data_IF_909178573940
#
_entry.id   IF_909178573940
#
_cell.length_a   1.000
_cell.length_b   1.000
_cell.length_c   1.000
_cell.angle_alpha   90.00
_cell.angle_beta   90.00
_cell.angle_gamma   90.00
#
_symmetry.space_group_name_H-M   'P 1'
#
loop_
_entity.id
_entity.type
_entity.pdbx_description
1 polymer ?
#
# COMPACT_ATOMS: atom_id res chain seq x y z
N UNK A 1 2.33 24.38 -7.86
CA UNK A 1 0.82 24.29 -7.17
C UNK A 1 1.43 24.61 -5.78
N UNK A 2 0.59 25.34 -4.90
CA UNK A 2 0.26 25.19 -3.23
C UNK A 2 -0.44 23.86 -2.92
N UNK A 3 0.20 23.33 -1.90
CA UNK A 3 -0.34 22.13 -0.82
C UNK A 3 -1.51 22.74 -0.46
N UNK A 4 -2.78 22.63 -0.15
CA UNK A 4 -3.60 22.73 1.04
C UNK A 4 -3.94 21.54 2.03
N UNK A 5 -4.29 22.25 3.39
CA UNK A 5 -3.96 21.38 4.14
C UNK A 5 -5.71 20.49 3.75
N UNK A 6 -4.94 19.11 3.59
CA UNK A 6 -6.34 18.05 3.58
C UNK A 6 -7.27 17.83 4.97
N UNK A 7 -7.78 17.34 4.55
CA UNK A 7 -9.00 16.33 4.99
C UNK A 7 -8.69 15.55 5.76
N UNK A 8 -8.11 14.66 4.98
CA UNK A 8 -7.61 12.61 5.02
C UNK A 8 -6.47 12.71 4.47
N UNK A 9 -5.85 11.35 4.98
CA UNK A 9 -4.96 11.37 3.90
C UNK A 9 -4.57 9.88 4.16
N UNK A 10 -4.85 8.59 3.02
CA UNK A 10 -4.86 7.43 2.65
C UNK A 10 -3.73 7.06 2.27
N UNK A 11 -3.08 6.28 3.24
CA UNK A 11 -1.49 5.72 2.86
C UNK A 11 -1.74 4.38 2.32
N UNK A 12 -1.62 3.84 1.33
CA UNK A 12 -0.55 2.45 0.81
C UNK A 12 -0.18 1.86 2.31
N UNK A 13 0.25 0.09 2.29
CA UNK A 13 1.04 0.03 3.40
C UNK A 13 2.60 -0.86 2.78
N UNK A 14 1.98 -2.07 2.53
CA UNK A 14 3.75 -2.35 1.37
C UNK A 14 4.34 -1.07 0.93
N UNK A 15 5.61 -1.28 0.80
CA UNK A 15 6.73 -0.12 0.83
C UNK A 15 6.76 1.20 0.35
N UNK A 16 5.10 1.53 1.41
CA UNK A 16 5.13 2.77 1.42
C UNK A 16 5.17 3.36 2.98
N UNK A 17 4.42 2.31 3.80
CA UNK A 17 5.05 2.62 5.59
C UNK A 17 5.33 1.79 5.70
N UNK A 18 5.57 0.15 5.23
CA UNK A 18 6.44 -0.63 5.95
C UNK A 18 7.46 -1.40 4.81
N UNK A 19 8.38 -1.81 5.07
CA UNK A 19 9.53 -2.79 4.20
C UNK A 19 8.79 -3.93 3.97
N UNK A 20 7.99 -4.79 3.44
CA UNK A 20 7.42 -6.30 3.14
C UNK A 20 8.07 -6.46 1.72
N UNK A 21 9.21 -6.09 0.90
CA UNK A 21 9.67 -6.79 -0.55
C UNK A 21 10.00 -8.16 0.04
N UNK A 22 10.80 -8.21 0.88
CA UNK A 22 12.09 -9.05 1.31
C UNK A 22 10.66 -10.21 1.73
N UNK A 23 9.70 -10.44 2.39
CA UNK A 23 8.42 -11.21 3.04
C UNK A 23 7.47 -11.64 1.64
N UNK A 24 7.96 -10.95 0.64
CA UNK A 24 6.47 -11.19 -0.55
C UNK A 24 7.62 -11.84 -1.39
N UNK A 25 8.88 -11.92 -1.52
CA UNK A 25 9.77 -12.67 -2.02
C UNK A 25 9.80 -13.69 -2.14
N UNK A 26 10.22 -14.01 -0.26
CA UNK A 26 10.06 -15.66 -0.10
C UNK A 26 9.29 -15.99 -0.66
N UNK A 27 8.03 -15.22 -0.09
CA UNK A 27 6.53 -16.23 -0.37
C UNK A 27 5.98 -16.58 -1.27
N UNK A 28 6.75 -15.74 -2.17
CA UNK A 28 6.38 -15.72 -3.95
C UNK A 28 7.18 -16.81 -4.63
N UNK A 29 8.60 -17.20 -4.23
CA UNK A 29 9.17 -18.23 -4.73
C UNK A 29 9.15 -19.33 -4.23
N UNK A 30 8.56 -19.12 -2.61
CA UNK A 30 8.34 -20.85 -2.32
C UNK A 30 6.75 -20.93 -2.76
N UNK A 31 5.99 -19.98 -3.19
CA UNK A 31 5.10 -20.39 -4.00
C UNK A 31 4.99 -20.93 -5.31
N UNK A 32 6.15 -20.20 -6.23
CA UNK A 32 6.17 -20.74 -7.53
C UNK A 32 7.05 -22.06 -7.54
N UNK A 33 7.82 -22.36 -6.81
CA UNK A 33 8.53 -24.04 -6.71
C UNK A 33 7.49 -24.93 -6.55
N UNK A 34 6.41 -24.41 -5.30
CA UNK A 34 5.43 -25.77 -5.33
C UNK A 34 4.42 -25.76 -6.09
N UNK A 35 3.99 -24.89 -7.00
CA UNK A 35 3.64 -24.44 -8.03
C UNK A 35 4.19 -25.34 -9.43
N UNK A 36 5.44 -25.70 -9.55
CA UNK A 36 5.96 -26.18 -10.74
C UNK A 36 7.24 -25.23 -11.48
N UNK A 37 7.08 -23.69 -10.79
CA UNK A 37 7.25 -22.74 -11.63
C UNK A 37 8.99 -22.64 -11.53
N UNK A 38 9.77 -21.56 -11.93
CA UNK A 38 10.91 -20.87 -11.70
C UNK A 38 11.09 -20.43 -10.63
N UNK A 39 11.50 -19.70 -10.17
CA UNK A 39 12.04 -19.19 -8.94
C UNK A 39 12.51 -17.45 -9.45
N UNK A 40 12.28 -16.61 -9.09
CA UNK A 40 12.49 -15.52 -9.73
C UNK A 40 13.79 -15.24 -9.10
N UNK A 41 14.49 -13.97 -9.29
CA UNK A 41 14.99 -12.92 -8.70
C UNK A 41 13.90 -12.23 -7.33
N UNK A 42 15.42 -11.62 -6.94
CA UNK A 42 14.23 -10.52 -6.31
C UNK A 42 14.15 -9.26 -7.31
N UNK A 43 14.73 -8.45 -8.28
CA UNK A 43 14.50 -7.46 -8.98
C UNK A 43 13.27 -8.14 -9.84
N UNK A 44 13.04 -9.06 -10.88
CA UNK A 44 11.70 -9.63 -11.18
C UNK A 44 10.77 -9.70 -10.11
N UNK A 45 10.58 -9.88 -8.93
CA UNK A 45 9.79 -9.72 -7.81
C UNK A 45 9.28 -8.60 -7.86
N UNK A 46 10.11 -7.43 -7.66
CA UNK A 46 10.05 -5.82 -7.69
C UNK A 46 9.28 -5.42 -8.72
N UNK A 47 9.46 -6.29 -10.28
CA UNK A 47 9.26 -5.99 -11.18
C UNK A 47 7.14 -5.95 -11.25
N UNK A 48 7.00 -7.62 -10.93
CA UNK A 48 5.99 -8.22 -11.00
C UNK A 48 4.93 -8.19 -9.99
N UNK A 49 4.86 -7.83 -8.65
CA UNK A 49 4.00 -7.39 -7.83
C UNK A 49 3.41 -6.25 -7.97
N UNK A 50 3.08 -5.50 -8.79
CA UNK A 50 2.63 -3.98 -8.87
C UNK A 50 0.81 -4.04 -8.79
N UNK A 51 0.01 -5.28 -9.05
CA UNK A 51 -1.01 -5.70 -9.40
C UNK A 51 -1.26 -6.24 -7.66
N UNK A 52 -2.80 -6.51 -7.48
CA UNK A 52 -3.24 -6.84 -6.71
C UNK A 52 -2.98 -8.66 -6.51
N UNK A 53 -3.03 -9.47 -5.92
CA UNK A 53 -3.06 -11.46 -6.30
C UNK A 53 -3.82 -11.73 -6.98
N UNK A 54 -5.31 -11.09 -6.64
CA UNK A 54 -6.77 -11.88 -7.40
C UNK A 54 -6.11 -11.03 -8.94
N UNK A 55 -5.82 -9.99 -9.31
CA UNK A 55 -5.77 -9.57 -10.60
C UNK A 55 -4.30 -10.50 -11.34
N UNK A 56 -3.26 -10.68 -10.51
CA UNK A 56 -1.65 -11.12 -10.97
C UNK A 56 -1.82 -12.86 -11.01
N UNK A 57 -2.43 -13.43 -10.09
CA UNK A 57 -2.25 -14.61 -10.01
C UNK A 57 -2.82 -15.59 -10.90
N UNK A 58 -3.93 -15.32 -11.07
CA UNK A 58 -4.76 -15.72 -12.70
C UNK A 58 -4.07 -15.98 -14.07
N UNK A 59 -2.99 -14.56 -13.83
CA UNK A 59 -2.42 -14.89 -15.26
C UNK A 59 -1.18 -15.60 -14.74
N UNK A 60 -0.35 -15.88 -14.32
CA UNK A 60 1.03 -16.63 -13.99
C UNK A 60 0.35 -17.60 -13.66
N UNK A 61 -0.53 -19.15 -13.06
CA UNK A 61 -1.07 -19.67 -12.45
C UNK A 61 -2.20 -20.63 -13.06
N UNK A 62 -2.80 -19.45 -14.06
CA UNK A 62 -4.29 -20.05 -14.79
C UNK A 62 -4.92 -20.70 -14.17
N UNK A 63 -5.91 -21.61 -14.18
CA UNK A 63 -6.72 -22.36 -12.81
C UNK A 63 -6.30 -22.47 -11.68
N UNK A 64 -5.05 -22.84 -11.59
CA UNK A 64 -4.42 -23.33 -10.32
C UNK A 64 -4.39 -22.09 -9.62
N UNK A 65 -4.78 -20.84 -9.58
CA UNK A 65 -4.37 -19.91 -8.86
C UNK A 65 -4.69 -19.68 -7.80
N UNK A 66 -6.29 -20.18 -7.44
CA UNK A 66 -6.28 -20.22 -5.74
C UNK A 66 -5.81 -21.21 -5.25
N UNK A 67 -5.47 -22.28 -5.69
CA UNK A 67 -4.08 -23.26 -4.90
C UNK A 67 -2.75 -22.77 -4.43
N UNK A 68 -2.30 -21.88 -5.76
CA UNK A 68 -1.40 -21.09 -5.25
C UNK A 68 -1.11 -19.93 -4.55
N UNK A 69 -2.81 -18.92 -4.55
CA UNK A 69 -3.03 -17.78 -3.46
C UNK A 69 -2.71 -18.77 -2.10
N UNK A 70 -3.25 -20.24 -1.75
CA UNK A 70 -3.29 -20.23 -0.46
C UNK A 70 -1.67 -20.90 0.01
N UNK A 71 -1.32 -20.93 -0.95
CA UNK A 71 0.23 -21.61 -0.36
C UNK A 71 1.09 -20.36 -0.49
N UNK A 72 0.65 -18.96 -0.79
CA UNK A 72 1.23 -17.87 -0.98
C UNK A 72 1.00 -17.34 0.31
N UNK A 73 -0.15 -17.52 0.58
CA UNK A 73 -0.78 -17.06 2.18
C UNK A 73 0.24 -18.11 3.56
N UNK A 74 0.16 -19.12 3.67
CA UNK A 74 0.38 -19.87 4.11
C UNK A 74 1.90 -19.70 4.37
N UNK A 75 2.77 -19.11 3.62
CA UNK A 75 4.53 -18.96 3.59
C UNK A 75 4.28 -18.03 3.86
N UNK A 76 3.58 -16.67 3.56
CA UNK A 76 3.65 -15.13 3.82
C UNK A 76 2.81 -14.96 5.79
N UNK A 77 2.46 -15.84 6.32
CA UNK A 77 1.83 -16.01 7.43
C UNK A 77 3.13 -16.57 8.57
N UNK A 78 3.93 -17.21 7.71
CA UNK A 78 5.25 -17.93 8.32
C UNK A 78 5.97 -16.69 8.85
N UNK A 79 6.55 -16.15 7.76
CA UNK A 79 7.47 -15.19 7.43
C UNK A 79 7.09 -13.41 7.88
N UNK A 80 6.18 -13.34 7.93
CA UNK A 80 5.74 -11.70 7.84
C UNK A 80 6.06 -11.02 8.63
N UNK A 81 5.58 -11.36 10.23
CA UNK A 81 5.87 -10.93 11.28
C UNK A 81 7.76 -10.73 11.41
N UNK A 82 8.31 -11.28 11.28
CA UNK A 82 9.67 -11.88 11.44
C UNK A 82 10.19 -10.85 10.41
N UNK A 83 9.92 -10.48 9.20
CA UNK A 83 10.38 -9.54 8.42
C UNK A 83 10.12 -8.39 8.04
N UNK A 84 9.06 -7.81 8.63
CA UNK A 84 8.52 -6.47 8.04
C UNK A 84 9.19 -5.66 9.16
N UNK A 85 9.62 -4.30 8.81
CA UNK A 85 9.70 -3.23 9.06
C UNK A 85 9.17 -1.79 8.70
N UNK A 86 9.09 -0.87 9.56
CA UNK A 86 9.00 0.48 9.44
C UNK A 86 9.69 1.02 8.17
N UNK A 87 9.22 1.53 7.19
CA UNK A 87 9.97 2.45 6.30
C UNK A 87 10.70 3.78 7.14
N UNK A 88 11.88 4.02 6.13
CA UNK A 88 12.53 5.40 6.94
C UNK A 88 11.38 6.80 7.18
N UNK A 89 11.15 7.15 8.72
CA UNK A 89 10.71 8.11 8.83
C UNK A 89 8.29 7.89 8.95
N UNK A 90 9.02 6.28 8.75
CA UNK A 90 7.31 6.15 8.78
C UNK A 90 6.76 6.61 10.14
N UNK A 91 7.12 6.13 11.07
CA UNK A 91 6.20 6.46 12.22
C UNK A 91 6.19 8.25 12.83
N UNK A 92 7.46 9.23 11.73
CA UNK A 92 7.36 10.71 12.09
C UNK A 92 6.14 11.30 11.20
N UNK A 93 5.84 10.70 9.91
CA UNK A 93 4.53 11.04 9.89
C UNK A 93 3.19 11.14 10.18
N UNK A 94 3.52 9.24 10.71
CA UNK A 94 1.94 9.07 11.61
C UNK A 94 1.58 9.63 12.65
N UNK A 95 2.83 10.14 13.51
CA UNK A 95 2.93 11.59 14.39
C UNK A 95 2.28 12.50 13.98
N UNK A 96 3.11 13.33 12.78
CA UNK A 96 2.68 14.68 12.24
C UNK A 96 1.04 14.15 11.83
N UNK A 97 0.47 13.43 11.37
CA UNK A 97 -1.05 13.56 11.04
C UNK A 97 -1.52 13.27 11.88
N UNK A 98 -1.34 12.71 13.06
CA UNK A 98 -2.34 12.42 14.28
C UNK A 98 -2.07 14.02 14.72
N UNK A 99 -0.85 14.49 14.77
CA UNK A 99 -0.56 15.46 16.09
C UNK A 99 -1.42 16.87 15.15
N UNK A 100 -1.60 16.88 13.80
CA UNK A 100 -2.33 18.09 12.78
C UNK A 100 -3.64 17.51 13.49
N UNK A 101 -3.83 16.61 13.91
CA UNK A 101 -5.61 16.18 13.40
C UNK A 101 -6.18 15.94 12.11
N UNK A 102 -5.21 15.18 11.81
CA UNK A 102 -5.95 14.82 9.71
C UNK A 102 -6.12 13.33 9.85
N UNK A 103 -7.41 13.41 9.72
CA UNK A 103 -8.18 11.82 9.21
C UNK A 103 -7.13 11.00 8.36
N UNK A 104 -7.01 9.46 9.49
CA UNK A 104 -5.77 8.78 8.73
C UNK A 104 -6.29 7.54 8.43
N UNK A 105 -6.50 6.94 6.98
CA UNK A 105 -6.81 5.99 6.90
C UNK A 105 -5.76 4.81 6.00
N UNK A 106 -6.08 3.55 6.13
CA UNK A 106 -5.28 2.78 5.02
C UNK A 106 -6.02 2.19 4.09
N UNK A 107 -5.20 1.93 2.79
CA UNK A 107 -5.70 1.45 1.46
C UNK A 107 -4.91 0.86 0.81
N UNK A 108 -5.42 -0.80 1.25
CA UNK A 108 -4.04 -1.19 0.29
C UNK A 108 -4.57 -3.23 -0.59
N UNK A 109 -3.67 -2.79 -0.98
CA UNK A 109 -3.78 -4.68 -1.86
C UNK A 109 -3.29 -5.63 -1.16
N UNK A 110 -2.87 -5.56 -0.15
CA UNK A 110 -2.75 -6.48 0.65
C UNK A 110 -3.97 -7.13 1.29
N UNK A 111 -4.01 -8.38 1.61
CA UNK A 111 -5.62 -8.91 2.49
C UNK A 111 -5.70 -8.42 4.13
N UNK A 112 -6.62 -7.63 3.70
CA UNK A 112 -7.06 -7.10 5.06
C UNK A 112 -7.00 -7.95 6.32
N UNK A 113 -7.29 -9.26 6.51
CA UNK A 113 -6.62 -10.09 7.30
C UNK A 113 -5.18 -9.41 7.69
N UNK A 114 -4.00 -9.86 7.00
CA UNK A 114 -2.85 -9.69 7.21
C UNK A 114 -2.58 -8.70 7.62
N UNK A 115 -2.76 -7.48 7.04
CA UNK A 115 -2.59 -6.16 7.23
C UNK A 115 -3.36 -5.52 8.59
N UNK A 116 -4.12 -6.11 9.36
CA UNK A 116 -4.68 -5.66 10.73
C UNK A 116 -3.45 -6.83 11.66
N UNK A 117 -2.80 -7.43 11.30
CA UNK A 117 -2.32 -8.55 12.17
C UNK A 117 -0.65 -7.55 11.86
N UNK A 118 -0.58 -7.22 10.74
CA UNK A 118 0.59 -6.01 11.25
C UNK A 118 0.84 -4.78 11.73
N UNK A 119 -0.50 -4.73 11.56
CA UNK A 119 -0.45 -3.12 12.11
C UNK A 119 -0.65 -3.47 13.72
N UNK A 120 -1.15 -4.54 14.24
CA UNK A 120 -1.31 -4.89 15.16
C UNK A 120 0.74 -5.36 15.67
N UNK A 121 0.98 -5.93 15.37
CA UNK A 121 2.52 -6.30 15.49
C UNK A 121 3.56 -5.31 15.79
N UNK A 122 2.93 -4.26 14.66
CA UNK A 122 3.99 -2.63 14.67
C UNK A 122 3.23 -1.64 15.69
N UNK A 123 2.22 -2.40 16.58
CA UNK A 123 1.40 -1.31 17.51
C UNK A 123 1.17 -0.12 17.12
N UNK A 124 0.83 -0.04 15.76
CA UNK A 124 0.04 1.03 15.36
C UNK A 124 -1.06 0.88 14.57
N UNK A 125 -2.00 0.14 15.71
CA UNK A 125 -3.53 0.26 15.99
C UNK A 125 -4.17 1.92 16.05
N UNK A 126 -3.53 2.63 16.79
CA UNK A 126 -4.05 3.48 17.49
C UNK A 126 -3.74 4.74 16.10
N UNK A 127 -3.13 4.98 15.62
CA UNK A 127 -2.68 5.66 14.55
C UNK A 127 -3.87 5.70 13.15
N UNK A 128 -4.82 4.81 12.65
CA UNK A 128 -5.55 4.73 12.17
C UNK A 128 -6.99 4.41 12.02
N UNK A 129 -7.79 5.62 11.58
CA UNK A 129 -9.14 5.63 11.72
C UNK A 129 -9.80 4.36 10.97
N UNK A 130 -8.76 4.09 10.30
CA UNK A 130 -9.86 2.49 9.38
C UNK A 130 -8.47 2.34 8.50
N UNK A 131 -8.77 1.18 8.40
CA UNK A 131 -7.25 -0.30 7.46
C UNK A 131 -8.50 -0.73 6.22
N UNK A 132 -8.34 -0.31 5.59
CA UNK A 132 -9.16 -1.32 4.26
C UNK A 132 -8.01 -1.62 3.40
N UNK A 133 -7.98 -3.43 3.50
CA UNK A 133 -7.27 -4.12 2.43
C UNK A 133 -7.87 -4.65 1.68
N UNK A 134 -7.25 -5.78 1.00
CA UNK A 134 -7.85 -6.70 -0.36
C UNK A 134 -8.83 -7.20 -0.01
N UNK A 135 -10.20 -7.84 -0.21
CA UNK A 135 -11.46 -8.42 0.24
C UNK A 135 -12.45 -7.58 1.13
N UNK A 136 -11.87 -6.12 1.67
CA UNK A 136 -12.40 -5.56 2.24
C UNK A 136 -13.78 -5.14 1.80
N UNK A 137 -13.26 -4.54 0.86
CA UNK A 137 -13.86 -3.83 -0.67
C UNK A 137 -14.42 -4.54 -1.47
N UNK A 138 -15.46 -4.14 -2.27
CA UNK A 138 -16.19 -5.30 -3.50
C UNK A 138 -14.51 -5.34 -4.45
N UNK A 139 -14.23 -3.59 -4.47
CA UNK A 139 -13.13 -4.37 -5.65
C UNK A 139 -11.59 -3.81 -5.18
N UNK A 140 -10.72 -4.20 -5.86
CA UNK A 140 -9.50 -4.17 -4.62
C UNK A 140 -8.99 -2.91 -5.95
N UNK A 141 -7.89 -1.93 -5.31
CA UNK A 141 -6.91 -0.34 -6.09
C UNK A 141 -6.99 -1.38 -7.66
N UNK A 142 -7.22 -0.54 -8.32
CA UNK A 142 -7.39 0.95 -8.82
C UNK A 142 -8.43 1.19 -8.86
N UNK A 143 -9.59 0.42 -8.11
CA UNK A 143 -11.40 0.60 -8.01
C UNK A 143 -11.22 1.99 -7.00
N UNK A 144 -12.07 2.81 -6.92
CA UNK A 144 -12.17 3.73 -5.83
C UNK A 144 -13.42 3.10 -4.49
N UNK A 145 -13.84 1.96 -4.69
CA UNK A 145 -14.67 1.04 -3.80
C UNK A 145 -13.63 1.36 -2.63
N UNK A 146 -11.92 0.98 -2.26
CA UNK A 146 -11.38 0.73 -1.10
C UNK A 146 -11.62 2.00 -0.45
N UNK A 147 -10.85 3.19 -1.59
CA UNK A 147 -11.52 4.42 -1.04
C UNK A 147 -12.48 4.75 -0.26
N UNK A 148 -13.83 4.65 -0.84
CA UNK A 148 -15.08 4.99 -0.39
C UNK A 148 -15.22 4.17 0.69
N UNK A 149 -14.88 3.42 1.17
CA UNK A 149 -15.03 2.19 2.14
C UNK A 149 -14.08 2.49 3.39
N UNK A 150 -12.90 3.51 3.37
CA UNK A 150 -11.95 3.98 3.87
C UNK A 150 -12.07 5.60 4.26
N UNK A 151 -13.03 6.25 3.95
CA UNK A 151 -14.04 7.46 4.57
C UNK A 151 -15.09 7.56 4.75
N UNK A 152 -15.70 5.77 4.67
CA UNK A 152 -17.02 5.74 5.41
C UNK A 152 -17.45 6.13 6.79
N UNK A 153 -18.07 6.81 6.86
CA UNK A 153 -18.33 7.04 8.64
C UNK A 153 -17.66 8.49 8.69
N UNK A 154 -16.43 9.11 8.49
CA UNK A 154 -15.97 10.07 8.56
C UNK A 154 -16.29 11.62 8.61
N UNK A 155 -17.17 11.70 7.55
CA UNK A 155 -17.99 13.00 7.18
C UNK A 155 -16.79 13.57 5.75
N UNK A 156 -15.76 13.17 5.37
CA UNK A 156 -14.96 13.21 4.29
C UNK A 156 -15.54 12.11 2.95
N UNK A 157 -16.04 13.13 1.86
CA UNK A 157 -15.97 12.64 0.38
C UNK A 157 -14.49 12.56 0.12
N UNK A 158 -14.24 11.47 -0.94
CA UNK A 158 -13.02 11.32 -1.73
C UNK A 158 -12.73 12.81 -2.41
N UNK A 159 -11.46 13.31 -3.10
CA UNK A 159 -11.85 14.21 -3.57
C UNK A 159 -10.57 15.68 -3.92
N UNK A 160 -10.48 16.67 -3.60
CA UNK A 160 -8.62 17.22 -4.29
C UNK A 160 -8.57 17.51 -2.09
N UNK A 161 -9.30 17.56 -0.86
CA UNK A 161 -9.03 17.72 0.26
C UNK A 161 -8.71 16.25 0.80
N UNK A 162 -8.62 15.41 0.08
CA UNK A 162 -7.86 14.20 0.25
C UNK A 162 -6.64 13.79 0.19
N UNK A 163 -5.58 13.48 0.31
CA UNK A 163 -4.30 13.22 -0.23
C UNK A 163 -4.52 11.33 -0.24
N UNK A 164 -3.78 10.93 -1.19
CA UNK A 164 -3.68 9.62 -1.57
C UNK A 164 -1.82 9.11 -1.67
N UNK A 165 -1.37 9.02 -0.69
CA UNK A 165 0.22 8.15 -0.97
C UNK A 165 0.27 6.75 -0.76
N UNK A 166 0.48 6.43 -1.67
CA UNK A 166 1.29 5.23 -2.28
C UNK A 166 2.77 5.34 -2.83
N UNK A 167 3.51 4.11 -3.62
CA UNK A 167 4.69 4.06 -3.95
C UNK A 167 4.28 3.64 -5.49
N UNK A 168 3.40 3.05 -5.82
CA UNK A 168 2.91 2.40 -6.94
C UNK A 168 2.39 3.19 -8.37
N UNK A 169 2.19 2.63 -9.26
CA UNK A 169 1.40 3.23 -10.60
C UNK A 169 -0.08 2.69 -10.20
N UNK A 170 -0.41 2.14 -9.65
CA UNK A 170 -2.06 1.73 -8.94
C UNK A 170 -2.15 2.49 -7.59
N UNK A 171 -1.45 3.07 -7.51
CA UNK A 171 -1.97 4.39 -5.99
C UNK A 171 -2.17 5.37 -6.88
N UNK A 172 -1.59 5.73 -7.81
CA UNK A 172 -1.84 6.94 -8.70
C UNK A 172 -2.41 7.16 -9.48
N UNK A 173 -3.40 5.77 -10.10
CA UNK A 173 -4.47 5.27 -10.59
C UNK A 173 -5.91 5.38 -10.02
N UNK A 174 -5.58 4.51 -8.60
CA UNK A 174 -6.61 4.75 -7.76
C UNK A 174 -7.02 6.13 -7.08
N UNK A 175 -5.80 6.77 -6.63
CA UNK A 175 -6.17 8.23 -6.21
C UNK A 175 -7.25 9.61 -7.58
N UNK A 176 -6.16 9.17 -8.98
CA UNK A 176 -6.80 10.28 -10.07
C UNK A 176 -8.29 9.46 -10.00
N UNK A 177 -8.53 8.27 -10.24
CA UNK A 177 -10.04 7.92 -10.15
C UNK A 177 -11.16 8.49 -9.11
N UNK A 178 -10.27 8.26 -7.77
CA UNK A 178 -10.89 8.80 -6.85
C UNK A 178 -11.14 10.46 -6.64
N UNK A 179 -10.67 11.29 -7.47
CA UNK A 179 -10.27 12.77 -7.86
C UNK A 179 -9.49 13.22 -6.38
N UNK A 180 -8.73 11.77 -5.87
CA UNK A 180 -7.97 12.71 -4.49
C UNK A 180 -6.53 13.20 -5.15
N UNK A 181 -5.94 13.86 -4.21
CA UNK A 181 -4.37 14.15 -4.89
C UNK A 181 -3.41 13.34 -4.63
N UNK A 182 -2.98 12.97 -5.70
CA UNK A 182 -1.99 11.19 -5.50
C UNK A 182 -0.97 11.88 -5.10
N UNK A 183 0.35 11.16 -4.40
CA UNK A 183 1.20 11.16 -4.02
C UNK A 183 2.23 10.33 -3.74
N UNK A 184 3.68 10.35 -4.50
CA UNK A 184 3.62 9.54 -4.76
C UNK A 184 5.02 9.55 -3.56
N UNK A 185 5.65 8.07 -3.41
CA UNK A 185 6.37 7.69 -2.18
C UNK A 185 7.43 7.08 -2.94
N UNK A 186 8.86 7.59 -3.10
CA UNK A 186 9.75 6.85 -3.40
C UNK A 186 10.43 5.69 -2.80
N UNK A 187 10.54 4.80 -3.15
CA UNK A 187 10.71 3.65 -1.52
C UNK A 187 11.81 3.20 -2.67
N UNK A 188 13.01 2.00 -1.16
CA UNK A 188 13.80 1.61 -1.36
C UNK A 188 14.46 0.90 -2.54
N UNK A 189 13.39 0.49 -3.53
CA UNK A 189 13.28 -0.03 -5.07
C UNK A 189 12.63 0.54 -5.87
N UNK A 190 12.92 1.29 -6.20
CA UNK A 190 12.03 1.66 -7.89
C UNK A 190 11.32 0.54 -8.63
N UNK A 191 10.56 0.13 -8.46
CA UNK A 191 9.75 -0.48 -9.34
C UNK A 191 9.38 -0.24 -10.96
N UNK A 192 9.79 -0.96 -11.87
CA UNK A 192 9.55 -0.41 -13.46
C UNK A 192 8.61 0.08 -14.00
N UNK A 193 7.58 0.53 -13.00
CA UNK A 193 6.33 1.11 -12.83
C UNK A 193 5.75 2.51 -12.55
N UNK A 194 7.07 3.41 -12.20
CA UNK A 194 6.68 4.58 -11.63
C UNK A 194 6.12 5.40 -12.78
N UNK A 195 4.83 6.02 -12.46
CA UNK A 195 4.47 7.26 -12.65
C UNK A 195 5.22 8.08 -13.33
N UNK A 196 4.92 8.82 -14.57
CA UNK A 196 5.28 10.54 -14.64
C UNK A 196 5.19 11.39 -14.09
N UNK A 197 5.98 12.35 -14.17
CA UNK A 197 5.97 13.13 -13.32
C UNK A 197 4.67 14.22 -13.20
N UNK A 198 4.30 13.95 -14.82
CA UNK A 198 2.98 14.72 -15.12
C UNK A 198 1.80 14.60 -14.00
N UNK A 199 1.90 12.94 -13.86
CA UNK A 199 0.78 12.64 -13.30
C UNK A 199 0.81 12.85 -11.72
N UNK A 200 1.90 12.80 -10.92
CA UNK A 200 2.20 13.02 -9.79
C UNK A 200 3.48 14.35 -9.90
N UNK A 201 2.72 14.74 -9.38
CA UNK A 201 3.62 16.75 -9.01
C UNK A 201 4.25 16.04 -7.72
N UNK A 202 3.82 15.86 -6.99
CA UNK A 202 4.11 15.68 -5.36
C UNK A 202 4.81 14.41 -5.51
N UNK A 203 6.51 14.41 -5.04
CA UNK A 203 7.11 13.36 -4.87
C UNK A 203 7.63 13.01 -3.86
N UNK A 204 7.90 12.10 -2.77
CA UNK A 204 8.93 12.46 -1.51
C UNK A 204 10.27 10.90 -1.46
N UNK A 205 11.21 11.37 -1.58
CA UNK A 205 12.00 10.21 -1.24
C UNK A 205 12.04 9.21 -0.40
N UNK A 206 11.40 9.71 1.05
CA UNK A 206 10.77 9.02 2.46
C UNK A 206 9.77 9.91 3.27
N UNK A 207 9.00 8.83 3.92
CA UNK A 207 8.22 9.02 4.84
C UNK A 207 8.59 10.99 5.81
N UNK A 208 10.08 10.80 6.06
CA UNK A 208 10.17 12.13 7.06
C UNK A 208 9.88 13.20 5.93
N UNK A 209 10.23 13.32 4.63
CA UNK A 209 9.71 14.64 4.32
C UNK A 209 8.31 15.07 3.70
N UNK A 210 7.74 13.82 3.76
CA UNK A 210 6.19 14.42 4.15
C UNK A 210 5.80 14.52 5.74
N UNK A 211 6.54 14.08 6.41
CA UNK A 211 6.05 14.35 7.73
C UNK A 211 6.25 16.05 8.06
N UNK A 212 7.85 16.41 7.64
CA UNK A 212 8.08 17.88 7.96
C UNK A 212 6.80 18.58 6.85
N UNK A 213 6.43 18.33 5.52
CA UNK A 213 5.06 19.11 5.17
C UNK A 213 4.17 19.20 6.16
N UNK A 214 3.69 17.83 6.35
CA UNK A 214 2.16 18.10 6.88
C UNK A 214 2.70 19.07 8.51
N UNK A 215 3.89 19.25 8.83
CA UNK A 215 3.65 19.35 10.23
C UNK A 215 3.86 21.20 10.05
N UNK A 216 4.08 21.81 8.70
CA UNK A 216 4.31 22.87 8.17
C UNK A 216 2.90 23.93 7.60
N UNK A 217 1.89 22.72 7.68
CA UNK A 217 0.62 22.79 7.01
C UNK A 217 0.14 23.61 8.38
#
# INVERSE_FOLDING_TARGET
>A
MHLTRPRAILFDWDNTLVDSLGVIHIALNETLAAMGHETWTYEDTCRQIARSMRDFFPTLFGDRWEAARDIFYASYRTHHLQHIQPMPGAVEVLDAVRDAGIYLALVSNKSGVNLRIEIDHLGWQDYFDRAVGAFDAEEDKPSTKAVDLALEGSGISRGGDVWFVGDNAVDIECAEAAGCVPMLMRGAVTTGHEPGPERTPWRFENCAELAAIVRAL
#
